data_IF_330631748038
#
_entry.id   IF_330631748038
#
_cell.length_a   1.000
_cell.length_b   1.000
_cell.length_c   1.000
_cell.angle_alpha   90.00
_cell.angle_beta   90.00
_cell.angle_gamma   90.00
#
_symmetry.space_group_name_H-M   'P 1'
#
loop_
_entity.id
_entity.type
_entity.pdbx_description
1 polymer ?
#
# COMPACT_ATOMS: atom_id res chain seq x y z
N UNK A 1 10.72 -18.66 -0.60
CA UNK A 1 10.05 -19.87 -1.51
C UNK A 1 8.69 -19.76 -1.66
N UNK A 2 7.75 -19.00 -0.78
CA UNK A 2 6.68 -18.39 -0.95
C UNK A 2 6.13 -18.16 -2.58
N UNK A 3 7.11 -16.99 -3.15
CA UNK A 3 7.17 -16.64 -4.75
C UNK A 3 7.49 -17.60 -5.46
N UNK A 4 8.54 -17.95 -4.95
CA UNK A 4 9.39 -18.90 -6.23
C UNK A 4 8.37 -19.93 -6.31
N UNK A 5 7.66 -20.60 -5.65
CA UNK A 5 6.46 -21.99 -6.09
C UNK A 5 5.15 -21.56 -6.69
N UNK A 6 5.23 -20.19 -7.19
CA UNK A 6 4.18 -19.33 -8.23
C UNK A 6 4.74 -19.79 -9.61
N UNK A 7 2.96 -20.17 -10.11
CA UNK A 7 3.47 -20.61 -11.66
C UNK A 7 3.78 -19.30 -12.44
N UNK A 8 4.98 -19.43 -13.20
CA UNK A 8 5.15 -18.28 -13.94
C UNK A 8 6.41 -17.51 -13.32
N UNK A 9 6.93 -17.66 -12.03
CA UNK A 9 7.82 -16.90 -11.03
C UNK A 9 9.38 -17.45 -11.29
N UNK A 10 10.15 -16.88 -12.23
CA UNK A 10 11.61 -17.41 -12.64
C UNK A 10 12.53 -17.40 -11.56
N UNK A 11 12.57 -15.77 -10.94
CA UNK A 11 13.65 -15.58 -9.56
C UNK A 11 12.78 -14.36 -8.61
N UNK A 12 13.53 -14.47 -8.02
CA UNK A 12 12.77 -13.16 -6.80
C UNK A 12 14.24 -12.49 -6.45
N UNK A 13 13.72 -10.60 -6.37
CA UNK A 13 14.79 -9.68 -6.13
C UNK A 13 14.56 -9.34 -4.55
N UNK A 14 15.05 -10.03 -3.49
CA UNK A 14 14.51 -9.00 -2.74
C UNK A 14 15.29 -8.10 -1.70
N UNK A 15 14.49 -7.38 -1.36
CA UNK A 15 15.30 -6.35 -0.89
C UNK A 15 16.25 -6.21 0.64
N UNK A 16 17.30 -5.75 0.03
CA UNK A 16 18.88 -6.04 1.16
C UNK A 16 18.89 -4.65 1.59
N UNK A 17 18.83 -4.05 3.04
CA UNK A 17 19.61 -3.20 3.35
C UNK A 17 20.29 -3.58 4.49
N UNK A 18 21.09 -4.48 4.48
CA UNK A 18 22.67 -4.80 5.18
C UNK A 18 22.81 -5.82 5.32
N UNK A 19 24.35 -6.41 5.89
CA UNK A 19 24.92 -7.43 6.10
C UNK A 19 23.65 -8.89 6.74
N UNK A 20 23.37 -8.17 7.58
CA UNK A 20 22.67 -9.26 8.18
C UNK A 20 20.71 -9.52 7.21
N UNK A 21 20.05 -9.03 6.21
CA UNK A 21 19.45 -9.57 5.35
C UNK A 21 20.18 -10.29 4.38
N UNK A 22 21.14 -10.23 4.56
CA UNK A 22 21.93 -10.83 3.27
C UNK A 22 22.07 -12.28 3.78
N UNK A 23 22.49 -12.68 5.06
CA UNK A 23 23.01 -13.59 6.42
C UNK A 23 21.47 -14.46 5.95
N UNK A 24 20.47 -14.21 6.30
CA UNK A 24 19.18 -14.24 6.80
C UNK A 24 19.00 -14.95 4.87
N UNK A 25 19.06 -14.03 4.11
CA UNK A 25 18.66 -14.59 2.86
C UNK A 25 19.40 -16.15 2.48
N UNK A 26 20.76 -15.96 2.51
CA UNK A 26 21.52 -17.24 2.35
C UNK A 26 21.33 -18.53 2.76
N UNK A 27 21.28 -18.15 4.13
CA UNK A 27 20.61 -19.22 5.31
C UNK A 27 19.39 -19.99 4.45
N UNK A 28 18.30 -19.57 3.57
CA UNK A 28 17.67 -20.53 2.71
C UNK A 28 18.04 -21.31 2.10
N UNK A 29 19.47 -21.11 1.57
CA UNK A 29 19.91 -22.21 0.69
C UNK A 29 19.46 -23.21 1.19
N UNK A 30 20.32 -23.18 2.20
CA UNK A 30 20.57 -24.61 3.52
C UNK A 30 19.46 -25.20 4.77
N UNK A 31 18.66 -24.16 4.49
CA UNK A 31 17.31 -24.32 5.45
C UNK A 31 16.66 -25.78 4.67
N UNK A 32 16.31 -26.35 5.94
CA UNK A 32 15.64 -28.02 5.26
C UNK A 32 14.07 -27.36 5.29
N UNK A 33 13.42 -28.36 4.67
CA UNK A 33 12.00 -28.42 3.55
C UNK A 33 10.86 -28.09 3.96
N UNK A 34 11.10 -28.57 5.19
CA UNK A 34 10.23 -27.83 6.84
C UNK A 34 9.99 -26.56 6.90
N UNK A 35 11.32 -25.76 7.20
CA UNK A 35 11.76 -24.70 7.32
C UNK A 35 11.31 -23.67 6.04
N UNK A 36 11.32 -24.45 4.89
CA UNK A 36 10.78 -23.36 3.70
C UNK A 36 9.15 -23.28 3.39
N UNK A 37 8.48 -24.42 4.04
CA UNK A 37 7.29 -24.08 3.80
C UNK A 37 6.26 -23.09 4.24
N UNK A 38 6.20 -21.92 3.45
CA UNK A 38 5.33 -21.17 3.88
C UNK A 38 4.21 -20.88 3.54
N UNK A 39 3.32 -22.07 2.85
CA UNK A 39 2.26 -22.18 3.27
C UNK A 39 0.78 -21.36 3.70
N UNK A 40 1.51 -21.37 5.17
CA UNK A 40 0.38 -20.29 5.89
C UNK A 40 0.45 -19.37 5.62
N UNK A 41 0.79 -18.51 4.40
CA UNK A 41 1.10 -17.19 3.61
C UNK A 41 -0.80 -16.89 3.30
N UNK A 42 -0.81 -18.89 2.54
CA UNK A 42 -2.50 -18.25 2.05
C UNK A 42 -3.74 -18.52 2.77
N UNK A 43 -2.86 -18.35 4.03
CA UNK A 43 -4.38 -18.59 5.23
C UNK A 43 -4.23 -17.24 5.69
N UNK A 44 -3.89 -16.08 5.34
CA UNK A 44 -4.40 -14.90 5.63
C UNK A 44 -5.01 -14.23 4.45
N UNK A 45 -6.39 -13.96 5.33
CA UNK A 45 -7.76 -13.53 4.81
C UNK A 45 -7.48 -12.28 4.35
N UNK A 46 -7.78 -11.68 3.47
CA UNK A 46 -7.66 -10.17 3.03
C UNK A 46 -8.99 -9.37 4.52
N UNK A 47 -9.14 -10.23 5.10
CA UNK A 47 -10.50 -9.32 6.50
C UNK A 47 -9.65 -8.85 7.36
N UNK A 48 -8.60 -8.89 7.54
CA UNK A 48 -7.31 -8.08 8.82
C UNK A 48 -7.03 -6.85 8.39
N UNK A 49 -7.13 -6.70 7.05
CA UNK A 49 -7.08 -5.08 5.71
C UNK A 49 -8.68 -4.53 5.51
N UNK A 50 -9.77 -5.33 6.43
CA UNK A 50 -11.20 -4.90 5.69
C UNK A 50 -11.41 -3.33 6.19
N UNK A 51 -11.66 -2.68 5.71
CA UNK A 51 -11.70 -0.83 6.03
C UNK A 51 -10.34 -0.53 5.99
N UNK A 52 -9.02 -0.91 5.96
CA UNK A 52 -7.20 -0.30 5.74
C UNK A 52 -7.10 -0.35 3.84
N UNK A 53 -6.91 1.13 3.53
CA UNK A 53 -6.17 1.27 2.25
C UNK A 53 -5.07 0.40 2.49
N UNK A 54 -4.89 -0.23 1.33
CA UNK A 54 -3.32 -1.33 1.33
C UNK A 54 -2.71 -0.66 -0.05
N UNK A 55 -3.29 0.90 -0.92
CA UNK A 55 -2.54 1.14 -1.36
C UNK A 55 -2.56 0.45 -3.25
N UNK A 56 -3.26 -1.08 -3.01
CA UNK A 56 -3.25 -1.58 -4.05
C UNK A 56 -3.87 -1.55 -5.46
N UNK A 57 -4.19 0.29 -5.55
CA UNK A 57 -5.03 0.78 -6.76
C UNK A 57 -6.29 0.10 -7.57
N UNK A 58 -6.76 -0.79 -7.00
CA UNK A 58 -7.88 -1.11 -7.85
C UNK A 58 -9.47 -0.55 -7.98
N UNK A 59 -8.90 0.87 -7.19
CA UNK A 59 -9.78 2.13 -7.03
C UNK A 59 -9.47 2.81 -8.63
N UNK A 60 -8.19 2.40 -9.28
CA UNK A 60 -8.49 2.97 -10.47
C UNK A 60 -8.80 2.62 -11.86
N UNK A 61 -9.17 3.25 -12.92
CA UNK A 61 -8.50 4.61 -12.90
C UNK A 61 -9.61 5.87 -12.50
N UNK A 62 -9.26 6.89 -11.52
CA UNK A 62 -10.37 7.85 -10.88
C UNK A 62 -10.32 8.72 -11.80
N UNK A 63 -11.80 8.73 -12.36
CA UNK A 63 -12.61 9.70 -13.07
C UNK A 63 -11.78 11.43 -12.53
N UNK A 64 -11.75 11.80 -11.97
CA UNK A 64 -11.40 13.18 -11.58
C UNK A 64 -9.54 13.03 -11.46
N UNK A 65 -9.04 12.13 -12.15
CA UNK A 65 -7.65 11.32 -11.74
C UNK A 65 -6.39 11.34 -11.30
N UNK A 66 -7.28 11.46 -9.91
CA UNK A 66 -6.40 11.24 -8.62
C UNK A 66 -6.15 9.99 -8.37
N UNK A 67 -4.74 9.92 -8.15
CA UNK A 67 -4.09 8.56 -7.72
C UNK A 67 -4.30 8.02 -6.16
N UNK A 68 -5.21 7.69 -6.44
CA UNK A 68 -6.47 7.51 -4.79
C UNK A 68 -4.62 6.50 -3.81
N UNK A 69 -4.49 5.54 -4.30
CA UNK A 69 -3.69 5.19 -3.81
C UNK A 69 -2.22 6.06 -2.69
N UNK A 70 -2.01 6.43 -3.70
CA UNK A 70 -0.62 7.47 -3.71
C UNK A 70 -1.20 8.36 -2.46
N UNK A 71 -2.23 9.31 -2.86
CA UNK A 71 -2.68 9.81 -2.03
C UNK A 71 -2.94 9.21 -0.40
N UNK A 72 -3.69 8.63 -0.53
CA UNK A 72 -3.94 7.61 1.26
C UNK A 72 -2.70 7.23 1.70
N UNK A 73 -1.20 6.41 0.62
CA UNK A 73 0.06 6.62 1.22
C UNK A 73 0.30 7.42 1.64
N UNK A 74 0.33 8.75 1.31
CA UNK A 74 1.09 10.07 1.97
C UNK A 74 0.28 10.41 3.03
N UNK A 75 -0.91 10.50 3.29
CA UNK A 75 -1.45 10.94 4.77
C UNK A 75 -1.26 9.80 5.85
N UNK A 76 -1.14 8.81 5.10
CA UNK A 76 -0.77 7.84 6.25
C UNK A 76 0.63 7.61 6.67
N UNK A 77 1.58 7.86 5.98
CA UNK A 77 2.68 8.32 6.80
C UNK A 77 2.61 9.67 7.57
N UNK A 78 2.36 10.65 6.99
CA UNK A 78 2.04 11.94 7.44
C UNK A 78 1.55 11.70 9.10
N UNK A 79 0.48 10.40 9.32
CA UNK A 79 -0.29 10.30 10.87
C UNK A 79 1.06 9.39 11.72
N UNK A 80 1.67 8.83 10.49
CA UNK A 80 2.80 7.91 11.08
C UNK A 80 4.25 8.95 11.88
N UNK A 81 4.17 10.15 11.31
CA UNK A 81 5.09 10.92 11.72
C UNK A 81 5.93 11.36 10.66
N UNK A 82 5.67 11.27 9.79
CA UNK A 82 7.08 11.00 8.02
C UNK A 82 6.79 12.85 8.15
N UNK A 83 7.89 13.40 8.53
CA UNK A 83 8.32 14.75 8.09
C UNK A 83 8.08 14.88 6.42
N UNK A 84 8.59 14.43 5.76
CA UNK A 84 8.30 14.53 4.59
C UNK A 84 7.31 14.11 3.21
N UNK A 85 6.42 13.28 4.16
CA UNK A 85 5.05 13.05 3.59
C UNK A 85 4.28 14.12 2.74
N UNK A 86 3.91 15.12 3.61
CA UNK A 86 3.45 16.88 3.40
C UNK A 86 3.64 17.40 2.16
N UNK A 87 5.12 17.52 1.92
CA UNK A 87 6.20 18.12 0.78
C UNK A 87 6.03 16.81 -0.45
N UNK A 88 5.84 16.17 -0.45
CA UNK A 88 5.61 14.88 -1.64
C UNK A 88 4.20 14.77 -1.62
N UNK A 89 2.78 14.42 -1.28
CA UNK A 89 1.44 14.98 -1.49
C UNK A 89 1.25 17.04 -1.60
N UNK A 90 2.75 17.55 -1.61
CA UNK A 90 2.18 18.62 -2.15
C UNK A 90 2.51 18.95 -3.58
N UNK A 91 3.46 17.81 -4.42
CA UNK A 91 3.92 17.87 -5.55
C UNK A 91 3.07 17.10 -6.26
N UNK A 92 1.84 16.59 -5.94
CA UNK A 92 0.66 15.71 -6.92
C UNK A 92 0.31 16.68 -7.79
N UNK A 93 -0.16 16.19 -9.01
CA UNK A 93 -0.92 17.14 -9.81
C UNK A 93 -2.14 17.57 -9.46
N UNK A 94 -2.72 16.26 -8.66
CA UNK A 94 -3.97 16.25 -8.35
C UNK A 94 -3.89 15.71 -7.01
N UNK A 95 -4.69 16.26 -6.02
CA UNK A 95 -5.24 16.03 -4.40
C UNK A 95 -6.25 15.73 -4.11
N UNK A 96 -6.51 15.22 -2.83
CA UNK A 96 -7.70 14.73 -2.12
C UNK A 96 -8.43 15.93 -2.01
N UNK A 97 -8.40 17.34 -2.09
CA UNK A 97 -9.41 18.40 -2.54
C UNK A 97 -10.01 18.28 -4.06
N UNK A 98 -9.43 17.83 -4.91
CA UNK A 98 -9.81 17.44 -6.29
C UNK A 98 -11.00 16.59 -6.56
N UNK A 99 -11.10 15.69 -5.42
CA UNK A 99 -12.34 14.65 -5.53
C UNK A 99 -13.64 15.31 -5.37
N UNK A 100 -14.23 14.51 -6.57
CA UNK A 100 -16.03 14.85 -6.90
C UNK A 100 -16.97 14.13 -5.77
N UNK A 101 -16.43 13.40 -5.68
CA UNK A 101 -17.12 12.16 -4.12
C UNK A 101 -17.87 11.27 -5.33
N UNK A 102 -17.93 10.98 -6.42
CA UNK A 102 -18.62 10.17 -7.29
C UNK A 102 -18.58 8.42 -7.07
N UNK A 103 -17.90 8.39 -6.06
CA UNK A 103 -17.65 6.70 -5.15
C UNK A 103 -17.30 5.78 -5.91
N UNK A 104 -16.78 5.95 -7.72
CA UNK A 104 -16.44 4.80 -7.90
C UNK A 104 -15.21 4.41 -7.27
N UNK A 105 -14.20 4.64 -6.59
CA UNK A 105 -13.31 3.86 -5.97
C UNK A 105 -13.97 3.20 -4.27
N UNK A 106 -15.42 3.55 -4.27
CA UNK A 106 -15.54 2.99 -3.30
C UNK A 106 -15.80 1.59 -3.34
N UNK A 107 -16.75 1.24 -4.90
CA UNK A 107 -17.42 0.42 -5.43
C UNK A 107 -16.51 -0.83 -5.36
N UNK A 108 -14.98 -0.18 -6.05
CA UNK A 108 -14.11 -1.30 -6.73
C UNK A 108 -12.92 -1.27 -5.29
N UNK A 109 -13.18 -0.91 -4.14
CA UNK A 109 -12.26 -1.15 -3.27
C UNK A 109 -12.79 -2.56 -2.38
N UNK A 110 -11.84 -3.55 -2.64
CA UNK A 110 -11.92 -5.09 -2.33
C UNK A 110 -11.66 -5.54 -0.61
N UNK A 111 -11.35 -4.15 -0.24
CA UNK A 111 -11.17 -4.10 1.41
C UNK A 111 -12.40 -3.14 2.01
N UNK A 112 -13.45 -3.03 1.11
CA UNK A 112 -14.73 -1.97 1.77
C UNK A 112 -14.05 -0.96 2.49
N UNK A 113 -12.92 0.05 2.19
CA UNK A 113 -12.28 1.54 2.28
C UNK A 113 -13.41 2.47 1.77
N UNK A 114 -14.14 3.44 2.69
CA UNK A 114 -14.70 4.34 1.85
C UNK A 114 -14.06 5.32 1.44
N UNK A 115 -13.44 5.62 0.45
CA UNK A 115 -12.12 5.89 -0.11
C UNK A 115 -12.80 7.85 -0.44
N UNK A 116 -13.75 8.14 -1.03
CA UNK A 116 -14.66 9.07 -1.60
C UNK A 116 -14.45 10.09 0.11
N UNK A 117 -15.39 9.65 1.37
CA UNK A 117 -14.96 10.05 2.58
C UNK A 117 -13.66 10.43 3.13
N UNK A 118 -12.49 9.15 2.87
CA UNK A 118 -11.32 9.52 3.38
C UNK A 118 -10.78 10.24 2.25
N UNK A 119 -11.10 10.60 1.14
CA UNK A 119 -10.06 11.70 0.59
C UNK A 119 -11.02 13.18 0.93
N UNK A 120 -12.48 13.68 1.63
CA UNK A 120 -12.63 14.81 2.28
C UNK A 120 -11.84 15.00 3.15
N UNK A 121 -11.22 13.51 4.14
CA UNK A 121 -10.59 13.82 5.72
C UNK A 121 -9.32 14.01 5.05
N UNK A 122 -8.53 13.71 4.00
CA UNK A 122 -7.44 13.60 3.84
C UNK A 122 -6.93 15.72 3.30
N UNK A 123 -8.15 15.75 2.66
CA UNK A 123 -7.87 17.44 2.53
C UNK A 123 -7.90 18.07 2.79
N UNK A 124 -8.77 17.94 4.07
CA UNK A 124 -8.57 18.65 5.76
C UNK A 124 -7.85 18.64 6.17
N UNK A 125 -6.97 17.69 6.26
CA UNK A 125 -5.95 17.32 7.16
C UNK A 125 -4.59 18.16 6.62
N UNK A 126 -4.33 18.06 4.82
CA UNK A 126 -3.49 18.97 4.92
C UNK A 126 -3.67 20.34 4.22
N UNK A 127 -4.79 20.73 4.56
CA UNK A 127 -5.33 22.01 4.34
C UNK A 127 -4.89 23.17 5.37
N UNK A 128 -5.13 22.29 7.12
CA UNK A 128 -4.62 22.94 8.10
C UNK A 128 -2.99 22.58 8.19
N UNK A 129 -2.30 21.82 7.92
CA UNK A 129 -0.99 21.98 7.90
C UNK A 129 -0.50 22.80 7.08
N UNK A 130 -0.82 23.52 6.07
CA UNK A 130 -0.85 25.33 5.63
C UNK A 130 -0.47 25.80 5.88
N UNK A 131 -1.45 26.51 6.85
CA UNK A 131 -1.71 27.48 7.70
C UNK A 131 -0.30 27.84 8.96
#
# INVERSE_FOLDING_TARGET
QYALDKPGVLSVLPGIRGKQDMVELLGFLDAPPEERDYSVLGTFAPRDAAGACVYCNHCQPCPAGLNVGLINKYYDLALAGDAMAADHYAKLDKKASDCTGCGHCDRRCPFHVAQSGRMKEISRYFEIQKG
#
